data_IF_954369452569
#
_entry.id   IF_954369452569
#
_cell.length_a   1.000
_cell.length_b   1.000
_cell.length_c   1.000
_cell.angle_alpha   90.00
_cell.angle_beta   90.00
_cell.angle_gamma   90.00
#
_symmetry.space_group_name_H-M   'P 1'
#
loop_
_entity.id
_entity.type
_entity.pdbx_description
1 polymer ?
#
# COMPACT_ATOMS: atom_id res chain seq x y z
N UNK A 1 -8.82 -6.48 -11.37
CA UNK A 1 -9.53 -7.66 -12.36
C UNK A 1 -10.28 -8.58 -11.20
N UNK A 2 -11.48 -9.03 -12.16
CA UNK A 2 -11.60 -10.32 -12.01
C UNK A 2 -10.30 -11.39 -12.29
N UNK A 3 -10.66 -12.28 -10.91
CA UNK A 3 -8.99 -13.56 -10.86
C UNK A 3 -9.94 -14.31 -11.86
N UNK A 4 -10.92 -14.84 -12.23
CA UNK A 4 -11.27 -16.35 -13.28
C UNK A 4 -11.63 -15.65 -14.23
N UNK A 5 -12.16 -14.68 -14.64
CA UNK A 5 -12.98 -14.06 -16.00
C UNK A 5 -11.86 -12.94 -16.60
N UNK A 6 -11.03 -12.73 -16.10
CA UNK A 6 -10.01 -11.67 -16.43
C UNK A 6 -10.36 -10.25 -16.43
N UNK A 7 -12.33 -10.22 -16.45
CA UNK A 7 -12.70 -9.13 -16.72
C UNK A 7 -12.05 -7.57 -15.68
N UNK A 8 -12.21 -6.57 -16.47
CA UNK A 8 -11.34 -5.49 -15.83
C UNK A 8 -12.09 -4.48 -14.68
N UNK A 9 -11.92 -4.01 -14.21
CA UNK A 9 -12.69 -3.42 -12.91
C UNK A 9 -12.15 -2.35 -12.98
N UNK A 10 -12.06 -1.23 -13.85
CA UNK A 10 -11.57 0.05 -13.93
C UNK A 10 -12.00 1.38 -12.90
N UNK A 11 -10.95 1.77 -11.96
CA UNK A 11 -11.74 2.25 -11.19
C UNK A 11 -10.91 3.87 -11.26
N UNK A 12 -11.74 5.31 -11.32
CA UNK A 12 -11.88 6.31 -11.21
C UNK A 12 -11.05 6.89 -9.83
N UNK A 13 -10.05 7.01 -9.75
CA UNK A 13 -9.16 7.09 -8.37
C UNK A 13 -9.40 8.84 -7.84
N UNK A 14 -9.89 9.31 -9.08
CA UNK A 14 -10.09 10.67 -8.99
C UNK A 14 -11.85 11.38 -8.40
N UNK A 15 -12.62 10.64 -8.21
CA UNK A 15 -13.60 10.61 -8.25
C UNK A 15 -14.30 10.22 -6.76
N UNK A 16 -14.48 11.15 -5.79
CA UNK A 16 -14.50 10.99 -4.39
C UNK A 16 -15.47 9.51 -4.17
N UNK A 17 -16.61 9.45 -4.82
CA UNK A 17 -17.66 8.72 -4.89
C UNK A 17 -16.97 7.08 -4.47
N UNK A 18 -16.08 7.04 -6.04
CA UNK A 18 -15.46 5.68 -6.19
C UNK A 18 -14.30 5.31 -5.12
N UNK A 19 -13.83 6.31 -4.06
CA UNK A 19 -13.33 5.92 -3.00
C UNK A 19 -14.06 5.58 -1.88
N UNK A 20 -15.19 6.15 -1.83
CA UNK A 20 -16.60 5.89 -0.61
C UNK A 20 -16.85 4.63 -0.93
N UNK A 21 -17.44 4.11 -2.07
CA UNK A 21 -17.73 2.84 -2.76
C UNK A 21 -17.21 1.42 -2.63
N UNK A 22 -15.78 1.93 -2.73
CA UNK A 22 -15.13 0.92 -2.59
C UNK A 22 -14.09 0.90 -1.54
N UNK A 23 -14.23 1.52 -0.71
CA UNK A 23 -13.87 1.61 1.16
C UNK A 23 -12.29 1.84 0.98
N UNK A 24 -11.78 2.18 0.03
CA UNK A 24 -10.39 2.65 -0.69
C UNK A 24 -9.48 2.92 0.27
N UNK A 25 -9.81 4.26 1.58
CA UNK A 25 -9.07 4.62 2.97
C UNK A 25 -9.75 4.15 3.99
N UNK A 26 -9.49 3.91 5.31
CA UNK A 26 -9.82 3.51 6.48
C UNK A 26 -10.24 5.04 6.88
N UNK A 27 -9.73 6.34 6.70
CA UNK A 27 -10.53 7.44 6.92
C UNK A 27 -11.59 8.04 5.95
N UNK A 28 -12.11 7.37 5.22
CA UNK A 28 -13.69 7.01 4.64
C UNK A 28 -14.92 6.17 5.11
N UNK A 29 -14.12 5.19 5.05
CA UNK A 29 -15.04 3.94 5.14
C UNK A 29 -13.95 2.77 5.87
N UNK A 30 -13.68 1.52 6.90
CA UNK A 30 -13.30 0.77 7.05
C UNK A 30 -13.58 -0.36 6.11
N UNK A 31 -12.74 -1.47 5.71
CA UNK A 31 -12.58 -2.10 4.74
C UNK A 31 -13.61 -3.04 5.45
N UNK A 32 -14.60 -4.02 4.67
CA UNK A 32 -15.28 -4.91 5.14
C UNK A 32 -14.50 -6.07 5.58
N UNK A 33 -15.21 -7.61 6.33
CA UNK A 33 -14.70 -8.52 6.56
C UNK A 33 -13.98 -9.16 5.54
N UNK A 34 -13.03 -10.44 5.55
CA UNK A 34 -12.91 -11.12 4.42
C UNK A 34 -14.13 -12.09 3.62
N UNK A 35 -14.16 -12.26 2.56
CA UNK A 35 -14.82 -12.97 2.14
C UNK A 35 -14.63 -14.51 2.26
N UNK A 36 -13.92 -14.97 2.74
CA UNK A 36 -13.23 -16.31 2.37
C UNK A 36 -13.27 -16.60 3.88
N UNK A 37 -13.17 -15.80 5.17
CA UNK A 37 -13.12 -16.69 6.24
C UNK A 37 -13.72 -18.22 6.51
N UNK A 38 -12.85 -18.92 6.42
CA UNK A 38 -12.96 -20.28 6.90
C UNK A 38 -14.29 -20.23 8.44
N UNK A 39 -15.11 -20.91 8.31
CA UNK A 39 -15.92 -20.96 9.18
C UNK A 39 -15.37 -21.27 10.60
N UNK A 40 -15.27 -20.63 11.58
CA UNK A 40 -14.61 -21.29 13.21
C UNK A 40 -15.55 -21.78 13.52
N UNK A 41 -15.17 -23.00 14.00
CA UNK A 41 -15.74 -23.69 14.73
C UNK A 41 -16.25 -22.95 16.13
N UNK A 42 -17.71 -22.86 16.06
CA UNK A 42 -18.08 -21.93 17.20
C UNK A 42 -18.40 -23.32 18.47
N UNK A 43 -17.36 -23.01 19.04
CA UNK A 43 -17.11 -24.17 20.33
C UNK A 43 -15.76 -24.16 21.05
N UNK A 44 -15.95 -24.35 22.43
CA UNK A 44 -15.47 -24.66 23.44
C UNK A 44 -13.81 -25.41 23.07
N UNK A 45 -13.94 -25.90 21.55
CA UNK A 45 -12.50 -27.20 21.31
C UNK A 45 -11.30 -25.57 20.60
N UNK A 46 -11.24 -24.27 20.45
CA UNK A 46 -10.77 -23.06 20.17
C UNK A 46 -9.32 -22.78 21.15
N UNK A 47 -9.62 -23.10 22.94
CA UNK A 47 -8.80 -23.19 23.31
C UNK A 47 -7.59 -23.95 23.35
N UNK A 48 -7.65 -25.02 23.16
CA UNK A 48 -6.70 -26.31 23.03
C UNK A 48 -5.58 -25.96 22.05
N UNK A 49 -5.84 -24.92 20.89
CA UNK A 49 -4.66 -24.91 19.67
C UNK A 49 -3.57 -24.11 20.30
N UNK A 50 -3.85 -23.14 21.28
CA UNK A 50 -2.49 -22.21 22.00
C UNK A 50 -1.95 -22.64 22.73
N UNK A 51 -2.19 -23.79 23.24
CA UNK A 51 -1.05 -24.74 24.24
C UNK A 51 0.15 -25.19 23.79
N UNK A 52 0.16 -25.53 22.41
CA UNK A 52 0.76 -26.86 21.67
C UNK A 52 2.02 -25.92 21.39
N UNK A 53 2.62 -24.70 21.79
CA UNK A 53 3.88 -23.97 21.47
C UNK A 53 4.77 -24.07 22.52
N UNK A 54 4.73 -24.69 23.85
CA UNK A 54 5.47 -24.73 25.11
C UNK A 54 5.79 -25.64 25.81
N UNK A 55 5.77 -26.73 25.15
CA UNK A 55 6.15 -28.11 25.84
C UNK A 55 7.47 -28.47 25.00
N UNK A 56 8.42 -28.50 24.74
CA UNK A 56 9.34 -29.02 23.89
C UNK A 56 10.94 -28.59 24.38
N UNK A 57 11.35 -28.33 25.46
CA UNK A 57 12.10 -28.43 26.00
C UNK A 57 12.62 -29.18 27.57
N UNK A 58 13.04 -30.15 27.18
CA UNK A 58 14.16 -31.12 28.27
C UNK A 58 14.07 -32.46 27.86
N UNK A 59 15.17 -32.83 27.90
CA UNK A 59 15.70 -34.65 27.84
C UNK A 59 17.24 -34.45 26.51
N UNK A 60 18.36 -35.23 26.94
CA UNK A 60 19.43 -34.60 25.80
C UNK A 60 20.01 -35.85 25.34
N UNK A 61 20.24 -36.28 24.40
CA UNK A 61 21.88 -36.77 23.53
C UNK A 61 21.70 -38.36 23.02
N UNK A 62 22.02 -38.54 22.13
CA UNK A 62 23.20 -39.33 21.24
C UNK A 62 23.56 -39.18 20.39
N UNK A 63 24.92 -39.42 19.87
CA UNK A 63 25.82 -39.46 18.31
C UNK A 63 25.29 -40.67 17.30
N UNK A 64 25.43 -40.93 16.32
CA UNK A 64 25.57 -41.24 15.08
C UNK A 64 25.54 -41.77 13.55
N UNK A 65 25.74 -41.01 12.68
CA UNK A 65 25.83 -41.63 11.26
C UNK A 65 25.11 -41.54 10.41
N UNK A 66 26.23 -40.28 8.99
CA UNK A 66 25.93 -41.06 7.86
C UNK A 66 25.03 -41.84 7.22
N UNK A 67 23.98 -41.37 6.25
CA UNK A 67 23.89 -42.12 4.92
C UNK A 67 23.24 -41.19 4.04
N UNK A 68 23.75 -41.28 2.46
CA UNK A 68 23.01 -40.08 1.37
C UNK A 68 22.11 -40.64 0.35
N UNK A 69 21.33 -40.24 0.21
CA UNK A 69 20.10 -39.73 -1.05
C UNK A 69 20.12 -39.06 -1.40
N UNK A 70 20.11 -38.78 -2.92
CA UNK A 70 19.62 -37.81 -3.66
C UNK A 70 18.36 -37.46 -3.70
N UNK A 71 17.79 -35.76 -4.51
CA UNK A 71 16.66 -35.55 -5.07
C UNK A 71 15.18 -34.93 -4.96
N UNK A 72 15.31 -33.92 -4.73
CA UNK A 72 14.21 -32.85 -5.41
C UNK A 72 14.67 -31.83 -5.49
N UNK A 73 14.53 -30.99 -6.93
CA UNK A 73 15.04 -29.40 -6.76
C UNK A 73 13.43 -28.68 -6.28
N UNK A 74 13.75 -27.77 -5.51
CA UNK A 74 12.82 -26.90 -5.14
C UNK A 74 13.07 -25.02 -5.10
N UNK A 75 13.08 -24.68 -5.90
CA UNK A 75 12.47 -23.37 -5.83
C UNK A 75 14.01 -22.46 -5.54
N UNK A 76 14.25 -21.54 -6.64
CA UNK A 76 15.26 -20.18 -6.74
C UNK A 76 14.77 -19.50 -5.80
N UNK A 77 16.21 -19.04 -4.42
CA UNK A 77 15.43 -18.09 -3.27
C UNK A 77 15.35 -17.02 -3.73
N UNK A 78 14.47 -16.27 -2.59
CA UNK A 78 13.96 -15.03 -2.51
C UNK A 78 15.54 -13.98 -2.21
N UNK A 79 15.36 -13.25 -3.60
CA UNK A 79 16.51 -11.93 -3.00
C UNK A 79 15.44 -11.46 -2.28
N UNK A 80 16.22 -10.79 -0.84
CA UNK A 80 15.62 -10.25 -0.14
C UNK A 80 16.20 -9.07 -0.76
N UNK A 81 14.86 -8.14 -0.93
CA UNK A 81 15.31 -7.25 -1.10
C UNK A 81 14.81 -6.00 -0.16
N UNK A 82 16.24 -5.65 0.44
CA UNK A 82 16.09 -4.77 1.74
C UNK A 82 15.64 -3.53 1.66
N UNK A 83 14.56 -3.21 2.55
CA UNK A 83 13.99 -1.87 1.99
C UNK A 83 12.60 -1.82 2.03
N UNK A 84 11.79 -2.75 1.72
CA UNK A 84 10.31 -2.82 2.14
C UNK A 84 9.86 -3.08 3.48
N UNK A 85 9.88 -3.03 4.71
CA UNK A 85 8.83 -3.41 5.75
C UNK A 85 8.22 -3.88 5.38
N UNK A 86 7.98 -5.39 5.48
CA UNK A 86 6.75 -6.14 5.31
C UNK A 86 5.26 -5.22 5.71
N UNK A 87 4.84 -5.33 4.99
CA UNK A 87 3.05 -4.61 5.47
C UNK A 87 2.77 -5.44 7.10
N UNK A 88 2.90 -4.65 7.84
CA UNK A 88 2.05 -5.61 9.08
C UNK A 88 1.02 -6.43 8.42
N UNK A 89 1.22 -8.16 9.02
CA UNK A 89 0.51 -8.80 9.01
C UNK A 89 -1.13 -8.27 9.54
N UNK A 90 -1.72 -8.02 8.81
CA UNK A 90 -3.05 -7.51 9.33
C UNK A 90 -4.08 -8.96 10.15
N UNK A 91 -4.23 -8.89 11.50
CA UNK A 91 -4.04 -9.87 12.06
C UNK A 91 -5.87 -10.04 11.77
N UNK A 92 -5.95 -11.51 11.16
CA UNK A 92 -7.22 -11.82 10.57
C UNK A 92 -8.36 -12.23 11.87
N UNK A 93 -7.62 -12.03 13.02
CA UNK A 93 -8.93 -12.08 14.06
C UNK A 93 -9.27 -10.28 14.36
N UNK A 94 -9.13 -9.21 14.26
CA UNK A 94 -9.35 -7.67 13.84
C UNK A 94 -10.20 -7.56 13.06
N UNK A 95 -11.11 -8.54 12.22
CA UNK A 95 -12.55 -8.54 11.48
C UNK A 95 -13.78 -8.71 12.05
N UNK A 96 -13.61 -9.06 13.51
CA UNK A 96 -15.00 -9.44 13.93
C UNK A 96 -15.99 -8.11 14.60
N UNK A 97 -15.29 -6.85 14.33
CA UNK A 97 -16.17 -5.95 14.42
C UNK A 97 -17.01 -5.00 13.34
N UNK A 98 -18.09 -5.61 13.45
CA UNK A 98 -19.15 -4.69 12.14
C UNK A 98 -18.68 -3.41 11.59
N UNK A 99 -18.38 -3.11 10.27
CA UNK A 99 -17.97 -2.35 9.60
C UNK A 99 -19.25 -1.04 9.59
N UNK A 100 -20.40 -1.69 10.29
CA UNK A 100 -21.85 -0.74 10.24
C UNK A 100 -21.68 0.07 11.51
N UNK A 101 -20.97 -0.62 12.64
CA UNK A 101 -21.09 0.26 14.07
C UNK A 101 -20.03 1.13 13.77
N UNK A 102 -18.81 0.90 12.77
CA UNK A 102 -18.04 2.09 13.12
C UNK A 102 -18.44 2.79 12.11
N UNK A 103 -19.41 2.63 10.87
CA UNK A 103 -19.77 4.21 10.24
C UNK A 103 -20.62 4.80 11.10
N UNK A 104 -21.39 4.11 11.95
CA UNK A 104 -22.67 4.52 12.50
C UNK A 104 -21.68 5.38 13.60
N UNK A 105 -20.61 5.18 14.17
CA UNK A 105 -19.53 6.51 14.86
C UNK A 105 -18.98 7.44 14.33
N UNK A 106 -18.83 7.34 12.92
CA UNK A 106 -18.51 8.38 11.71
C UNK A 106 -16.74 7.83 11.89
N UNK A 107 -16.38 6.48 12.07
CA UNK A 107 -15.14 6.02 11.85
C UNK A 107 -14.05 6.33 12.51
N UNK A 108 -14.33 7.38 13.57
CA UNK A 108 -13.21 7.71 14.30
C UNK A 108 -12.67 7.15 15.31
N UNK A 109 -12.11 6.95 15.89
CA UNK A 109 -11.42 5.75 17.04
C UNK A 109 -11.58 7.47 18.30
N UNK A 110 -12.77 7.23 18.83
CA UNK A 110 -12.99 8.03 20.27
C UNK A 110 -12.29 7.66 21.09
N UNK A 111 -10.88 7.04 21.36
CA UNK A 111 -10.21 6.83 22.70
C UNK A 111 -9.65 8.27 22.62
N UNK A 112 -10.01 9.10 23.65
CA UNK A 112 -9.53 10.06 23.91
C UNK A 112 -8.65 9.60 25.36
N UNK A 113 -7.64 10.35 25.20
CA UNK A 113 -7.08 11.49 25.74
C UNK A 113 -7.06 12.49 26.91
N UNK A 114 -8.22 11.10 27.98
CA UNK A 114 -8.55 11.59 29.03
C UNK A 114 -7.59 11.22 30.61
N UNK A 115 -6.33 10.48 30.22
CA UNK A 115 -5.44 9.64 31.24
C UNK A 115 -4.33 10.80 30.97
N UNK A 116 -4.47 12.00 31.68
CA UNK A 116 -3.63 12.98 32.15
C UNK A 116 -3.50 13.77 33.04
N UNK A 117 -4.34 12.62 34.21
CA UNK A 117 -4.43 13.24 35.36
C UNK A 117 -3.42 12.65 36.48
N UNK A 118 -2.64 13.73 37.51
CA UNK A 118 -1.65 12.82 38.12
C UNK A 118 -2.16 11.93 39.28
N UNK A 119 -2.26 10.81 39.05
CA UNK A 119 -2.43 10.14 40.32
C UNK A 119 -2.16 10.40 41.33
N UNK A 120 -2.76 10.75 42.42
CA UNK A 120 -2.51 10.85 44.04
C UNK A 120 -3.03 9.98 44.44
N UNK A 121 -2.61 8.89 45.45
CA UNK A 121 -2.88 8.27 46.46
C UNK A 121 -3.90 8.55 47.53
N UNK A 122 -4.96 8.17 47.51
CA UNK A 122 -5.66 8.31 48.83
C UNK A 122 -7.42 7.09 49.10
N UNK A 123 -6.95 6.42 49.71
CA UNK A 123 -7.50 5.05 50.73
C UNK A 123 -8.65 5.74 51.52
N UNK A 124 -9.92 4.85 50.65
CA UNK A 124 -11.21 5.07 51.73
C UNK A 124 -12.06 3.95 50.90
N UNK A 125 -12.66 3.25 51.91
CA UNK A 125 -13.70 2.00 51.46
C UNK A 125 -15.32 2.62 51.82
N UNK A 126 -15.95 2.28 50.45
CA UNK A 126 -17.76 2.80 50.34
C UNK A 126 -18.04 1.95 48.81
N UNK A 127 -18.86 1.28 49.04
CA UNK A 127 -19.55 0.37 47.95
C UNK A 127 -20.46 1.35 46.99
N UNK A 128 -19.78 1.77 45.68
CA UNK A 128 -20.41 2.53 44.50
C UNK A 128 -21.43 1.18 43.58
N UNK A 129 -22.69 1.70 43.04
CA UNK A 129 -23.32 0.85 42.49
C UNK A 129 -22.51 0.56 40.88
N UNK A 130 -22.50 -0.41 40.99
CA UNK A 130 -22.17 -1.29 39.22
C UNK A 130 -22.63 -0.49 38.24
N UNK A 131 -21.68 0.19 37.50
CA UNK A 131 -22.50 0.93 36.33
C UNK A 131 -20.93 0.23 35.40
N UNK A 132 -21.30 -0.81 34.58
CA UNK A 132 -20.42 -1.26 34.00
C UNK A 132 -20.19 -0.52 32.44
N UNK A 133 -19.81 0.63 33.01
CA UNK A 133 -18.95 1.46 31.37
C UNK A 133 -17.71 1.02 31.48
N UNK A 134 -17.35 -0.44 30.77
CA UNK A 134 -15.99 -0.65 30.47
C UNK A 134 -15.42 0.26 29.12
N UNK A 135 -14.86 0.95 28.88
CA UNK A 135 -13.94 1.25 27.69
C UNK A 135 -14.33 0.79 26.83
N UNK A 136 -15.29 0.51 25.61
CA UNK A 136 -15.44 0.03 24.59
C UNK A 136 -14.22 0.12 23.49
N UNK A 137 -13.08 -0.20 23.84
CA UNK A 137 -12.21 -0.74 23.09
C UNK A 137 -12.87 -1.92 22.07
N UNK A 138 -12.96 -1.32 20.87
CA UNK A 138 -13.23 -2.08 19.62
C UNK A 138 -11.85 -2.47 19.48
N UNK A 139 -11.94 -4.33 19.60
CA UNK A 139 -10.96 -5.25 19.84
C UNK A 139 -9.92 -5.00 18.29
N UNK A 140 -10.83 -4.60 17.39
CA UNK A 140 -10.19 -4.21 16.16
C UNK A 140 -9.55 -2.77 15.43
N UNK A 141 -8.99 -2.17 16.78
CA UNK A 141 -8.24 -1.72 16.07
C UNK A 141 -6.74 -1.42 16.19
N UNK A 142 -5.75 -1.58 15.71
CA UNK A 142 -4.40 -1.62 15.69
C UNK A 142 -4.56 0.02 15.67
N UNK A 143 -3.60 0.59 16.69
CA UNK A 143 -3.23 1.96 16.72
C UNK A 143 -2.47 2.33 15.32
N UNK A 144 -2.27 1.49 15.00
CA UNK A 144 -1.61 1.71 13.16
C UNK A 144 -3.09 2.31 12.40
N UNK A 145 -3.96 1.82 12.61
CA UNK A 145 -4.88 2.03 11.52
C UNK A 145 -6.27 3.31 12.18
N UNK A 146 -5.79 3.36 13.79
CA UNK A 146 -6.77 4.84 14.22
C UNK A 146 -7.23 5.86 13.53
N UNK A 147 -8.25 5.98 13.25
CA UNK A 147 -8.96 7.44 12.69
C UNK A 147 -8.96 8.47 13.21
N UNK A 148 -8.46 9.67 12.97
CA UNK A 148 -8.51 10.72 14.38
C UNK A 148 -9.15 12.42 13.34
N UNK A 149 -9.14 11.83 11.98
CA UNK A 149 -10.20 12.88 11.38
C UNK A 149 -11.71 12.58 11.49
N UNK A 150 -12.46 13.61 11.70
CA UNK A 150 -14.31 13.21 11.19
C UNK A 150 -14.51 12.76 10.13
N UNK A 151 -15.52 12.16 9.65
CA UNK A 151 -15.76 11.37 8.41
C UNK A 151 -16.04 12.68 7.38
N UNK A 152 -16.60 13.40 7.82
CA UNK A 152 -17.16 14.70 6.75
C UNK A 152 -15.99 15.53 6.95
N UNK A 153 -15.35 15.44 7.69
CA UNK A 153 -13.73 16.42 7.15
C UNK A 153 -12.64 15.70 6.05
N UNK A 154 -12.71 14.13 6.29
CA UNK A 154 -11.70 13.40 5.57
C UNK A 154 -12.46 13.51 3.90
N UNK A 155 -13.97 13.36 3.74
CA UNK A 155 -14.42 13.72 2.88
C UNK A 155 -14.21 14.90 1.74
N UNK A 156 -14.82 15.75 2.76
CA UNK A 156 -14.31 17.25 2.61
C UNK A 156 -12.88 17.81 2.08
N UNK A 157 -11.91 17.11 2.52
CA UNK A 157 -10.44 16.49 2.26
C UNK A 157 -10.38 16.34 0.72
N UNK A 158 -10.33 14.97 1.26
CA UNK A 158 -10.64 14.06 -0.04
C UNK A 158 -11.00 14.76 -1.67
N UNK A 159 -12.25 15.33 -1.60
CA UNK A 159 -12.91 15.65 -2.83
C UNK A 159 -11.50 17.02 -3.12
N UNK A 160 -11.68 18.01 -2.31
CA UNK A 160 -10.89 18.82 -2.57
C UNK A 160 -9.50 18.64 -3.27
N UNK A 161 -8.65 17.80 -2.83
CA UNK A 161 -7.49 16.90 -2.86
C UNK A 161 -7.15 16.32 -4.43
N UNK A 162 -8.78 15.48 -4.63
CA UNK A 162 -8.64 14.84 -6.01
C UNK A 162 -8.99 15.89 -7.13
N UNK A 163 -9.85 16.63 -7.05
CA UNK A 163 -9.86 17.51 -8.25
C UNK A 163 -8.82 18.21 -7.61
N UNK A 164 -7.80 18.70 -6.82
CA UNK A 164 -6.68 19.51 -7.25
C UNK A 164 -5.44 18.64 -8.12
N UNK A 165 -5.25 17.61 -7.57
CA UNK A 165 -4.72 16.49 -8.17
C UNK A 165 -5.22 16.05 -9.52
N UNK A 166 -6.25 16.00 -9.71
CA UNK A 166 -6.36 16.11 -10.91
C UNK A 166 -6.47 17.05 -12.38
N UNK A 167 -6.89 18.48 -11.73
CA UNK A 167 -6.52 19.51 -12.51
C UNK A 167 -4.60 19.37 -12.73
N UNK A 168 -4.13 19.42 -11.91
CA UNK A 168 -2.25 19.43 -11.63
C UNK A 168 -1.78 18.08 -13.01
N UNK A 169 -2.65 17.16 -12.99
CA UNK A 169 -2.20 15.94 -13.96
C UNK A 169 -2.72 16.44 -15.44
N UNK A 170 -3.69 16.74 -15.58
CA UNK A 170 -4.23 17.62 -17.02
C UNK A 170 -3.31 18.73 -17.65
N UNK A 171 -2.78 19.67 -16.57
CA UNK A 171 -2.19 20.69 -16.49
C UNK A 171 -0.37 19.92 -17.31
N UNK A 172 -0.02 19.13 -17.21
CA UNK A 172 0.96 18.24 -17.24
C UNK A 172 1.03 17.65 -18.72
N UNK A 173 0.01 16.92 -19.13
CA UNK A 173 -0.45 17.77 -20.69
C UNK A 173 0.55 18.01 -21.54
N UNK A 174 0.58 17.34 -22.78
CA UNK A 174 1.72 17.65 -23.95
C UNK A 174 1.01 18.75 -24.70
N UNK A 175 1.47 20.19 -24.71
CA UNK A 175 0.78 21.44 -25.74
C UNK A 175 1.43 21.57 -26.83
N UNK A 176 1.41 20.77 -28.37
CA UNK A 176 1.48 21.27 -29.34
C UNK A 176 2.47 22.47 -29.65
N UNK A 177 1.66 23.46 -29.41
CA UNK A 177 2.05 24.60 -29.44
C UNK A 177 3.55 25.43 -29.11
N UNK A 178 3.87 24.66 -27.68
CA UNK A 178 4.81 24.30 -26.82
C UNK A 178 6.14 24.11 -27.96
N UNK A 179 5.84 23.10 -28.17
CA UNK A 179 7.13 22.45 -28.77
C UNK A 179 7.00 23.14 -30.39
N UNK A 180 6.06 23.43 -31.50
CA UNK A 180 6.33 24.31 -32.27
C UNK A 180 6.99 25.05 -31.97
N UNK A 181 6.89 26.24 -30.87
CA UNK A 181 7.48 27.10 -30.15
C UNK A 181 9.26 27.14 -29.35
N UNK A 182 9.52 25.56 -29.48
CA UNK A 182 10.55 24.83 -29.15
C UNK A 182 10.59 25.58 -27.68
N UNK A 183 9.62 25.52 -26.56
CA UNK A 183 10.22 25.78 -25.60
C UNK A 183 10.31 24.79 -24.38
N UNK A 184 9.68 23.37 -24.85
CA UNK A 184 9.33 22.13 -24.39
C UNK A 184 11.43 22.46 -23.96
N UNK A 185 11.67 22.01 -22.29
CA UNK A 185 12.84 21.37 -21.83
C UNK A 185 13.55 20.19 -22.26
N UNK A 186 14.68 20.00 -22.92
CA UNK A 186 14.95 18.67 -23.05
C UNK A 186 15.11 18.00 -22.04
N UNK A 187 13.98 16.31 -22.52
CA UNK A 187 14.23 15.82 -20.85
C UNK A 187 14.89 14.34 -21.26
N UNK A 188 15.00 13.70 -20.03
CA UNK A 188 15.82 12.08 -20.32
C UNK A 188 15.37 11.42 -19.30
N UNK A 189 14.94 10.15 -19.09
CA UNK A 189 14.09 9.25 -18.44
C UNK A 189 15.57 8.16 -17.82
N UNK A 190 15.16 8.28 -16.70
CA UNK A 190 15.75 6.57 -15.73
C UNK A 190 14.72 6.06 -15.07
N UNK A 191 14.51 4.56 -15.49
CA UNK A 191 13.72 3.96 -15.26
C UNK A 191 14.18 2.61 -14.44
N UNK A 192 13.30 1.56 -13.71
CA UNK A 192 13.67 0.48 -13.64
C UNK A 192 12.60 -0.38 -14.38
N UNK A 193 12.81 -1.35 -14.39
CA UNK A 193 12.46 -2.64 -15.41
C UNK A 193 12.54 -4.26 -15.13
N UNK A 194 13.12 -4.24 -13.52
CA UNK A 194 13.84 -5.46 -13.36
C UNK A 194 13.06 -6.22 -11.84
N UNK A 195 11.96 -4.90 -11.26
CA UNK A 195 11.43 -5.14 -9.64
C UNK A 195 10.09 -5.68 -10.29
N UNK A 196 9.95 -6.88 -9.68
CA UNK A 196 8.30 -6.92 -9.40
C UNK A 196 7.38 -5.67 -9.50
N UNK A 197 6.68 -5.03 -9.68
CA UNK A 197 5.73 -4.05 -9.34
C UNK A 197 4.15 -4.07 -9.92
N UNK A 198 3.89 -4.00 -8.56
CA UNK A 198 2.01 -4.05 -8.69
C UNK A 198 1.29 -3.25 -9.68
N UNK A 199 0.71 -3.89 -10.26
CA UNK A 199 -0.35 -2.73 -11.18
C UNK A 199 -1.84 -3.12 -10.97
N UNK A 200 -2.23 -3.88 -9.95
CA UNK A 200 -3.49 -4.21 -10.05
C UNK A 200 -3.96 -5.70 -8.57
N UNK A 201 -5.07 -5.84 -8.34
CA UNK A 201 -5.59 -6.88 -7.54
C UNK A 201 -6.24 -7.74 -8.43
N UNK A 202 -6.49 -8.98 -7.94
CA UNK A 202 -7.07 -9.77 -8.49
C UNK A 202 -8.42 -10.30 -7.33
N UNK A 203 -9.37 -9.81 -8.02
CA UNK A 203 -10.88 -10.10 -6.66
C UNK A 203 -11.95 -10.85 -7.52
N UNK A 204 -12.39 -11.58 -6.19
CA UNK A 204 -13.74 -12.23 -7.48
C UNK A 204 -14.86 -11.75 -8.22
N UNK A 205 -14.86 -10.94 -6.91
CA UNK A 205 -16.30 -9.78 -7.97
C UNK A 205 -15.74 -8.10 -7.64
N UNK A 206 -16.60 -7.18 -8.19
CA UNK A 206 -16.29 -6.20 -8.37
C UNK A 206 -16.90 -5.69 -6.71
N UNK A 207 -17.89 -6.39 -5.91
CA UNK A 207 -17.93 -6.28 -5.02
C UNK A 207 -17.12 -6.99 -3.93
N UNK A 208 -15.85 -7.63 -3.82
CA UNK A 208 -14.77 -7.90 -3.27
C UNK A 208 -13.67 -6.65 -3.02
N UNK A 209 -14.01 -5.77 -3.88
CA UNK A 209 -12.99 -4.49 -3.35
C UNK A 209 -13.29 -3.74 -1.88
N UNK A 210 -14.04 -4.05 -1.66
CA UNK A 210 -14.76 -3.74 -0.24
C UNK A 210 -14.07 -4.26 0.43
N UNK A 211 -13.79 -5.44 0.64
CA UNK A 211 -13.17 -6.91 1.47
C UNK A 211 -11.72 -6.29 1.77
N UNK A 212 -11.26 -6.30 3.11
CA UNK A 212 -9.84 -6.69 3.27
C UNK A 212 -8.72 -7.71 2.44
N UNK A 213 -9.91 -8.76 1.87
CA UNK A 213 -8.92 -9.63 0.56
C UNK A 213 -8.69 -9.68 -0.21
N UNK A 214 -9.00 -7.98 -0.31
CA UNK A 214 -9.06 -7.28 -2.32
C UNK A 214 -7.31 -7.79 -2.51
N UNK A 215 -6.50 -7.38 -1.13
CA UNK A 215 -5.16 -7.54 -1.71
C UNK A 215 -3.98 -8.56 -1.52
N UNK A 216 -5.11 -9.75 -1.18
CA UNK A 216 -4.54 -11.05 -1.11
C UNK A 216 -3.67 -11.89 -2.60
N UNK A 217 -4.13 -11.07 -3.38
CA UNK A 217 -4.06 -11.59 -4.94
C UNK A 217 -3.91 -10.51 -5.69
N UNK A 218 -2.40 -9.57 -5.69
CA UNK A 218 -2.11 -8.83 -6.59
C UNK A 218 -1.08 -9.39 -8.13
N UNK A 219 -1.47 -8.68 -8.81
CA UNK A 219 -1.07 -8.67 -10.22
C UNK A 219 0.40 -7.42 -10.28
N UNK A 220 1.22 -8.29 -11.34
CA UNK A 220 2.75 -7.62 -10.93
C UNK A 220 3.21 -7.70 -12.27
N UNK A 221 3.89 -6.60 -12.92
CA UNK A 221 4.51 -6.12 -14.42
C UNK A 221 5.71 -6.07 -14.17
N UNK A 222 7.03 -5.59 -14.80
CA UNK A 222 7.95 -5.17 -15.03
C UNK A 222 7.87 -3.05 -14.60
N UNK A 223 8.59 -3.04 -13.99
CA UNK A 223 9.42 -1.88 -13.31
C UNK A 223 10.45 -1.41 -12.20
N UNK A 224 10.12 -0.41 -11.19
CA UNK A 224 11.17 -0.42 -10.25
C UNK A 224 10.42 -0.74 -8.68
N UNK A 225 9.00 -1.23 -8.30
CA UNK A 225 8.62 -1.91 -6.79
C UNK A 225 7.68 -0.68 -6.90
N UNK A 226 7.39 0.30 -7.34
CA UNK A 226 6.48 1.01 -6.91
C UNK A 226 5.48 1.68 -9.00
N UNK A 227 6.75 2.08 -9.23
CA UNK A 227 6.22 2.42 -11.18
C UNK A 227 6.15 2.05 -11.93
N UNK A 228 5.80 1.66 -12.91
CA UNK A 228 5.96 0.67 -13.93
C UNK A 228 6.79 1.18 -14.70
N UNK A 229 7.58 0.16 -15.39
CA UNK A 229 8.46 0.69 -16.37
C UNK A 229 7.91 1.13 -17.71
N UNK A 230 6.48 0.95 -18.12
CA UNK A 230 5.71 1.80 -19.08
C UNK A 230 4.95 3.13 -18.36
N UNK A 231 4.92 3.35 -17.27
CA UNK A 231 4.13 4.31 -16.88
C UNK A 231 5.21 5.23 -16.32
N UNK A 232 6.66 5.13 -16.40
CA UNK A 232 7.69 6.12 -16.55
C UNK A 232 8.18 6.60 -17.56
N UNK A 233 7.86 6.53 -18.75
CA UNK A 233 8.04 7.05 -19.96
C UNK A 233 7.12 8.62 -20.00
N UNK A 234 7.72 9.33 -20.74
CA UNK A 234 7.53 10.58 -20.49
C UNK A 234 6.02 10.24 -21.24
N UNK A 235 5.23 11.18 -21.10
CA UNK A 235 3.67 11.33 -21.85
C UNK A 235 3.63 11.69 -22.73
N UNK A 236 2.53 11.17 -24.38
CA UNK A 236 2.45 11.35 -25.64
C UNK A 236 3.04 12.64 -25.99
N UNK A 237 3.86 12.85 -27.01
CA UNK A 237 4.13 14.17 -27.45
C UNK A 237 5.22 14.53 -27.07
N UNK A 238 5.69 14.40 -25.79
CA UNK A 238 7.15 14.87 -24.95
C UNK A 238 8.47 14.08 -25.84
N UNK A 239 9.69 14.22 -25.77
CA UNK A 239 10.11 14.06 -26.57
C UNK A 239 11.58 13.40 -26.12
N UNK A 240 12.39 12.51 -25.70
CA UNK A 240 13.62 12.38 -25.11
C UNK A 240 14.71 12.97 -25.76
N UNK A 241 15.36 13.38 -25.27
CA UNK A 241 16.88 13.88 -25.46
C UNK A 241 17.75 12.53 -26.14
N UNK A 242 18.28 12.48 -27.18
CA UNK A 242 19.17 11.45 -27.85
C UNK A 242 20.14 10.94 -26.73
N UNK A 243 20.12 9.53 -26.28
CA UNK A 243 20.72 8.39 -25.38
C UNK A 243 20.50 8.94 -24.20
N UNK A 244 19.56 9.80 -24.02
CA UNK A 244 18.66 9.79 -22.52
C UNK A 244 17.59 9.10 -21.99
N UNK A 245 17.17 8.03 -22.53
CA UNK A 245 16.62 6.35 -22.49
C UNK A 245 17.74 5.99 -21.30
N UNK A 246 17.44 5.64 -20.11
CA UNK A 246 18.18 4.98 -19.52
C UNK A 246 17.25 3.55 -18.67
N UNK A 247 18.00 2.40 -19.19
CA UNK A 247 17.56 1.61 -17.84
C UNK A 247 18.08 1.36 -16.53
N UNK A 248 17.52 1.10 -15.01
CA UNK A 248 18.28 0.94 -14.04
C UNK A 248 17.92 -0.53 -13.47
N UNK A 249 18.76 -1.52 -12.74
CA UNK A 249 18.65 -2.52 -12.13
C UNK A 249 18.15 -1.92 -10.82
N UNK A 250 18.27 -0.81 -10.59
CA UNK A 250 18.15 -0.44 -9.14
C UNK A 250 16.89 0.13 -8.74
N UNK A 251 15.98 -0.37 -7.51
CA UNK A 251 14.27 -0.37 -7.31
C UNK A 251 14.61 1.41 -7.12
N UNK A 252 13.24 1.43 -6.97
CA UNK A 252 12.77 3.38 -6.93
C UNK A 252 13.28 3.92 -5.67
N UNK A 253 13.50 3.53 -4.59
CA UNK A 253 14.20 3.98 -3.72
C UNK A 253 15.39 4.35 -3.81
N UNK A 254 16.14 3.61 -4.58
CA UNK A 254 17.73 3.45 -4.86
C UNK A 254 18.01 3.95 -5.88
N UNK A 255 16.92 4.49 -7.22
CA UNK A 255 17.29 4.62 -8.74
C UNK A 255 17.84 5.71 -8.24
N UNK A 256 17.98 6.72 -8.02
CA UNK A 256 19.13 7.97 -8.17
C UNK A 256 20.52 7.70 -7.86
N UNK A 257 20.73 6.70 -6.87
CA UNK A 257 21.93 5.59 -6.56
C UNK A 257 22.61 5.47 -8.19
N UNK A 258 22.30 4.86 -9.23
CA UNK A 258 22.79 4.81 -10.37
C UNK A 258 23.47 5.73 -10.31
N UNK A 259 24.84 6.02 -10.30
CA UNK A 259 25.51 7.44 -10.93
C UNK A 259 25.82 7.16 -12.57
N UNK A 260 25.81 6.21 -12.87
CA UNK A 260 26.21 6.04 -14.67
C UNK A 260 24.96 6.05 -15.00
N UNK A 261 23.57 5.74 -15.18
CA UNK A 261 22.54 6.30 -15.71
C UNK A 261 21.84 7.81 -15.56
N UNK A 262 22.15 8.39 -14.48
CA UNK A 262 22.24 10.03 -14.38
C UNK A 262 23.38 10.40 -15.01
N UNK A 263 24.15 9.66 -14.78
CA UNK A 263 25.35 10.39 -15.27
C UNK A 263 25.20 10.80 -17.16
N UNK A 264 24.22 9.55 -17.41
CA UNK A 264 24.50 9.75 -18.73
C UNK A 264 23.04 10.53 -19.05
N UNK A 265 22.43 10.20 -18.58
CA UNK A 265 20.59 11.16 -18.59
C UNK A 265 21.48 13.04 -18.75
N UNK A 266 21.88 13.43 -17.73
CA UNK A 266 22.55 14.91 -17.52
C UNK A 266 23.12 14.99 -18.97
N UNK A 267 24.29 14.00 -19.58
CA UNK A 267 25.03 14.49 -20.68
C UNK A 267 23.96 14.55 -21.92
N UNK A 268 23.13 13.92 -21.96
CA UNK A 268 21.74 13.95 -23.07
C UNK A 268 21.14 14.90 -22.96
N UNK A 269 21.03 16.03 -21.75
CA UNK A 269 19.97 17.05 -21.75
C UNK A 269 21.25 18.16 -21.77
N UNK A 270 21.85 17.68 -21.26
CA UNK A 270 23.22 18.87 -21.73
C UNK A 270 23.52 19.19 -23.21
N UNK A 271 23.35 17.47 -24.16
CA UNK A 271 23.41 17.83 -24.87
C UNK A 271 22.73 18.38 -26.16
N UNK A 272 21.46 17.45 -25.88
CA UNK A 272 20.10 18.33 -26.35
C UNK A 272 19.96 19.96 -26.11
N UNK A 273 20.54 20.59 -25.05
CA UNK A 273 20.09 21.96 -24.46
C UNK A 273 21.25 22.70 -25.76
N UNK A 274 22.76 22.56 -25.40
CA UNK A 274 23.73 23.26 -26.47
C UNK A 274 23.39 22.89 -28.00
N UNK A 275 22.15 22.27 -28.05
CA UNK A 275 21.63 21.97 -30.01
C UNK A 275 20.73 22.99 -30.25
N UNK A 276 20.01 23.93 -29.14
CA UNK A 276 19.24 24.78 -29.26
C UNK A 276 17.46 24.31 -28.35
N UNK A 277 17.45 22.84 -28.11
CA UNK A 277 16.01 22.34 -27.69
C UNK A 277 15.74 23.46 -26.04
N UNK A 278 14.88 23.37 -26.40
CA UNK A 278 13.98 24.01 -25.45
C UNK A 278 14.41 25.86 -25.19
N UNK A 279 14.32 26.78 -26.37
CA UNK A 279 15.34 27.79 -26.24
C UNK A 279 14.46 28.57 -26.90
N UNK A 280 13.36 28.48 -27.19
CA UNK A 280 12.14 29.35 -27.79
C UNK A 280 12.71 29.55 -29.39
N UNK A 281 12.46 29.66 -30.02
CA UNK A 281 12.20 30.43 -31.53
C UNK A 281 12.88 31.74 -31.65
N UNK A 282 13.87 32.13 -31.89
CA UNK A 282 14.44 33.28 -32.07
C UNK A 282 13.93 34.47 -33.07
#
# INVERSE_FOLDING_TARGET
FNKETKEEYPVDFFDPQTWIDYRLSPCIARPLPSLNEPSHPSGLAGVMNSMAGVMSGIVPGRKNSISRVKQALQHPASHAVDGLANPPEMDTSAAAGSSDKAEAKGNIDYNGTDNMAPQMDSSSTAPSKHSTDTPNTDPNTSIATAVTIPRDQAIAYLTRVLASVKKFKEELFFHPAHAEANIYPPAAVIYGKTTPTVYGAKVTSREAIKHASAYDNLAFASGDGVVLAKAAMLPDGYQIARGGLVSSERGHVTLLGDLEAVGRCLRAVQAARRKGVGMGTE
#
